data_IF_610459137957
#
_entry.id   IF_610459137957
#
_cell.length_a   1.000
_cell.length_b   1.000
_cell.length_c   1.000
_cell.angle_alpha   90.00
_cell.angle_beta   90.00
_cell.angle_gamma   90.00
#
_symmetry.space_group_name_H-M   'P 1'
#
loop_
_entity.id
_entity.type
_entity.pdbx_description
1 polymer ?
#
# COMPACT_ATOMS: atom_id res chain seq x y z
N UNK A 1 -3.81 -3.54 -11.97
CA UNK A 1 -2.88 -4.07 -10.89
C UNK A 1 -2.45 -2.49 -10.54
N UNK A 2 -3.51 -2.07 -9.93
CA UNK A 2 -3.67 -0.54 -8.83
C UNK A 2 -3.73 -0.64 -7.62
N UNK A 3 -2.36 -0.73 -7.00
CA UNK A 3 -1.88 -1.81 -5.72
C UNK A 3 -1.95 -0.30 -4.60
N UNK A 4 -2.12 0.92 -5.23
CA UNK A 4 -2.13 2.63 -4.19
C UNK A 4 -3.12 2.62 -3.64
N UNK A 5 -3.40 2.82 -2.51
CA UNK A 5 -4.80 3.43 -1.71
C UNK A 5 -4.84 5.00 -1.14
N UNK A 6 -5.52 5.68 -1.78
CA UNK A 6 -5.71 6.99 -1.67
C UNK A 6 -7.21 7.38 -0.28
N UNK A 7 -6.58 7.82 0.54
CA UNK A 7 -8.26 8.87 1.47
C UNK A 7 -8.31 10.03 0.82
N UNK A 8 -9.81 10.59 0.82
CA UNK A 8 -10.52 11.35 0.45
C UNK A 8 -11.42 11.91 1.19
N UNK A 9 -11.16 12.90 1.57
CA UNK A 9 -11.78 14.20 2.40
C UNK A 9 -12.56 15.22 1.57
N UNK A 10 -14.14 15.65 1.90
CA UNK A 10 -14.76 16.70 0.46
C UNK A 10 -14.25 17.76 1.57
N UNK A 11 -13.79 19.09 1.56
CA UNK A 11 -13.42 20.18 2.12
C UNK A 11 -15.00 20.96 1.67
N UNK A 12 -15.23 21.64 2.86
CA UNK A 12 -16.56 22.77 2.88
C UNK A 12 -16.52 23.96 1.97
N UNK A 13 -15.54 24.14 0.80
CA UNK A 13 -15.86 24.97 -0.04
C UNK A 13 -15.87 24.36 -1.67
N UNK A 14 -15.59 22.59 -1.43
CA UNK A 14 -15.56 21.71 -3.17
C UNK A 14 -16.90 21.38 -3.00
N UNK A 15 -17.23 21.78 -4.28
CA UNK A 15 -18.54 20.78 -5.16
C UNK A 15 -19.00 19.93 -5.36
N UNK A 16 -19.57 19.35 -5.34
CA UNK A 16 -20.23 17.59 -5.98
C UNK A 16 -19.09 17.20 -6.96
N UNK A 17 -19.41 18.40 -8.04
CA UNK A 17 -18.27 18.08 -9.12
C UNK A 17 -17.06 17.89 -9.03
N UNK A 18 -16.53 19.21 -8.21
CA UNK A 18 -15.31 19.18 -7.87
C UNK A 18 -14.33 17.79 -7.49
N UNK A 19 -15.29 17.43 -6.03
CA UNK A 19 -15.17 16.36 -5.28
C UNK A 19 -15.18 14.67 -6.31
N UNK A 20 -16.31 15.21 -7.01
CA UNK A 20 -16.29 13.62 -7.99
C UNK A 20 -15.12 13.55 -9.47
N UNK A 21 -14.87 14.80 -9.58
CA UNK A 21 -13.53 14.79 -10.35
C UNK A 21 -12.28 14.03 -9.86
N UNK A 22 -12.17 14.80 -8.68
CA UNK A 22 -10.86 14.14 -7.99
C UNK A 22 -10.67 12.42 -7.26
N UNK A 23 -12.10 12.24 -6.87
CA UNK A 23 -12.17 10.57 -6.65
C UNK A 23 -12.11 9.93 -8.25
N UNK A 24 -12.85 10.54 -9.22
CA UNK A 24 -12.06 9.88 -10.68
C UNK A 24 -10.91 9.77 -10.80
N UNK A 25 -9.83 10.72 -10.37
CA UNK A 25 -8.30 10.89 -11.37
C UNK A 25 -7.83 10.08 -9.79
N UNK A 26 -8.10 9.72 -8.45
CA UNK A 26 -7.54 9.15 -7.97
C UNK A 26 -8.02 7.54 -8.10
N UNK A 27 -9.22 7.24 -8.49
CA UNK A 27 -9.71 5.65 -8.56
C UNK A 27 -8.85 5.66 -10.27
N UNK A 28 -8.39 6.43 -10.86
CA UNK A 28 -7.59 6.09 -12.10
C UNK A 28 -6.09 5.07 -11.40
N UNK A 29 -5.88 5.56 -10.70
CA UNK A 29 -4.02 5.07 -10.22
C UNK A 29 -4.05 3.71 -9.21
N UNK A 30 -5.32 3.90 -8.18
CA UNK A 30 -5.33 3.49 -6.95
C UNK A 30 -7.22 2.89 -6.26
N UNK A 31 -7.08 2.68 -5.51
CA UNK A 31 -8.37 2.62 -4.65
C UNK A 31 -8.35 3.92 -4.22
N UNK A 32 -9.90 4.79 -4.67
CA UNK A 32 -9.93 6.11 -3.69
C UNK A 32 -10.55 5.53 -2.37
N UNK A 33 -10.69 6.13 -0.85
CA UNK A 33 -11.98 5.88 0.02
C UNK A 33 -12.04 6.85 0.28
N UNK A 34 -13.52 7.47 0.43
CA UNK A 34 -14.29 8.28 1.13
C UNK A 34 -14.07 8.32 2.52
N UNK A 35 -13.43 8.85 3.16
CA UNK A 35 -13.47 8.69 5.15
C UNK A 35 -13.14 10.16 5.42
N UNK A 36 -13.29 10.35 6.66
CA UNK A 36 -14.06 11.52 7.73
C UNK A 36 -12.67 11.86 7.88
N UNK A 37 -12.55 13.58 8.18
CA UNK A 37 -10.89 14.29 8.43
C UNK A 37 -10.42 13.88 9.58
N UNK A 38 -11.35 13.38 10.64
CA UNK A 38 -10.69 12.81 11.99
C UNK A 38 -9.74 11.61 11.92
N UNK A 39 -9.80 10.63 11.10
CA UNK A 39 -9.52 9.63 10.25
C UNK A 39 -8.23 9.83 9.86
N UNK A 40 -7.97 10.73 9.16
CA UNK A 40 -6.73 11.47 8.45
C UNK A 40 -5.16 11.37 9.25
N UNK A 41 -5.33 11.58 10.16
CA UNK A 41 -4.04 11.27 11.33
C UNK A 41 -3.58 9.98 11.10
N UNK A 42 -5.04 8.83 11.32
CA UNK A 42 -4.31 7.66 11.22
C UNK A 42 -3.79 7.07 9.88
N UNK A 43 -4.86 7.23 8.81
CA UNK A 43 -4.57 6.82 7.95
C UNK A 43 -3.47 7.08 7.02
N UNK A 44 -2.55 8.38 7.64
CA UNK A 44 -1.41 9.06 6.69
C UNK A 44 -0.25 7.78 7.44
N UNK A 45 -0.17 7.90 8.97
CA UNK A 45 0.15 7.09 9.52
C UNK A 45 0.13 5.09 8.86
N UNK A 46 -1.12 4.86 8.82
CA UNK A 46 -1.08 3.33 8.20
C UNK A 46 -0.39 3.04 6.77
N UNK A 47 -0.97 4.34 5.35
CA UNK A 47 -0.67 4.01 4.20
C UNK A 47 0.33 4.26 3.70
N UNK A 48 1.30 5.58 4.72
CA UNK A 48 2.71 5.73 4.73
C UNK A 48 3.25 4.68 5.08
N UNK A 49 3.09 4.39 6.51
CA UNK A 49 4.44 3.22 6.91
C UNK A 49 4.29 1.35 6.28
N UNK A 50 3.28 1.25 5.78
CA UNK A 50 2.57 -0.27 5.06
C UNK A 50 3.33 -0.56 4.30
N UNK A 51 4.21 0.26 3.44
CA UNK A 51 4.96 0.21 2.33
C UNK A 51 6.56 -0.42 2.67
N UNK A 52 6.81 0.26 3.71
CA UNK A 52 8.08 0.36 4.35
C UNK A 52 8.09 -1.17 5.17
N UNK A 53 7.22 -1.42 5.95
CA UNK A 53 7.49 -2.76 6.62
C UNK A 53 7.64 -3.67 5.93
N UNK A 54 6.55 -3.71 4.46
CA UNK A 54 6.96 -4.85 3.70
C UNK A 54 8.31 -4.94 2.63
N UNK A 55 9.00 -3.82 2.76
CA UNK A 55 10.43 -3.70 2.29
C UNK A 55 11.29 -4.42 3.14
N UNK A 56 11.36 -3.99 4.24
CA UNK A 56 11.91 -4.36 5.72
C UNK A 56 11.76 -5.68 5.51
N UNK A 57 10.73 -6.48 5.77
CA UNK A 57 10.87 -7.61 5.57
C UNK A 57 11.08 -8.77 4.55
N UNK A 58 11.27 -7.84 3.54
CA UNK A 58 11.51 -8.58 1.90
C UNK A 58 13.67 -8.44 2.34
N UNK A 59 13.74 -7.25 3.01
CA UNK A 59 15.30 -7.11 3.51
C UNK A 59 16.00 -8.18 4.66
N UNK A 60 14.80 -8.63 5.39
CA UNK A 60 14.98 -9.26 6.72
C UNK A 60 15.45 -10.72 6.08
N UNK A 61 14.80 -11.33 5.19
CA UNK A 61 14.54 -12.19 4.55
C UNK A 61 15.89 -12.46 3.56
N UNK A 62 16.07 -11.34 3.14
CA UNK A 62 17.29 -11.98 2.52
C UNK A 62 18.70 -11.56 3.18
N UNK A 63 18.90 -10.54 3.92
CA UNK A 63 19.65 -10.77 5.19
C UNK A 63 19.95 -12.25 5.76
N UNK A 64 18.79 -12.65 5.57
CA UNK A 64 18.90 -13.75 7.15
C UNK A 64 18.94 -15.29 6.44
N UNK A 65 18.43 -15.55 4.51
CA UNK A 65 19.19 -16.32 3.48
C UNK A 65 20.83 -16.36 3.47
N UNK A 66 21.19 -15.33 3.50
CA UNK A 66 22.87 -15.19 3.55
C UNK A 66 23.87 -16.34 5.00
N UNK A 67 22.70 -16.43 5.52
CA UNK A 67 23.60 -16.87 6.89
C UNK A 67 22.96 -18.83 6.32
N UNK A 68 22.07 -19.25 5.44
CA UNK A 68 21.71 -20.41 4.90
C UNK A 68 22.50 -20.44 3.65
N UNK A 69 23.95 -19.55 2.73
CA UNK A 69 24.46 -19.88 2.04
C UNK A 69 23.16 -20.04 0.40
N UNK A 70 22.01 -19.18 0.52
CA UNK A 70 21.21 -18.87 -0.46
C UNK A 70 21.20 -17.72 -0.97
N UNK A 71 21.63 -17.37 -2.35
CA UNK A 71 22.05 -16.67 -3.24
C UNK A 71 20.67 -15.33 -2.76
N UNK A 72 21.34 -14.11 -2.42
CA UNK A 72 20.75 -13.22 -2.21
C UNK A 72 18.80 -12.88 -3.30
N UNK A 73 19.52 -12.87 -4.38
CA UNK A 73 18.67 -12.47 -5.19
C UNK A 73 17.71 -13.07 -5.43
N UNK A 74 17.82 -14.83 -5.78
CA UNK A 74 16.74 -16.14 -5.28
C UNK A 74 16.18 -15.32 -4.32
N UNK A 75 16.74 -15.55 -2.85
CA UNK A 75 15.95 -15.07 -1.80
C UNK A 75 14.84 -13.91 -1.56
N UNK A 76 15.25 -13.07 -2.20
CA UNK A 76 14.15 -11.81 -2.86
C UNK A 76 12.96 -12.24 -3.29
N UNK A 77 13.82 -12.98 -4.45
CA UNK A 77 12.42 -12.78 -5.71
C UNK A 77 10.98 -14.07 -5.13
N UNK A 78 11.49 -15.20 -3.95
CA UNK A 78 10.76 -15.58 -3.36
C UNK A 78 10.31 -14.79 -1.90
N UNK A 79 10.97 -13.86 -1.33
CA UNK A 79 10.23 -13.35 -0.37
C UNK A 79 9.20 -12.67 -1.36
N UNK A 80 9.47 -11.61 -2.22
CA UNK A 80 8.34 -10.88 -3.07
C UNK A 80 7.07 -11.88 -3.60
N UNK A 81 7.16 -12.79 -4.23
CA UNK A 81 6.01 -13.37 -4.77
C UNK A 81 5.37 -13.93 -3.41
N UNK A 82 5.99 -14.39 -2.43
CA UNK A 82 5.21 -15.38 -1.29
C UNK A 82 4.39 -13.83 -0.37
N UNK A 83 4.98 -12.88 -0.36
CA UNK A 83 4.38 -11.43 -0.30
C UNK A 83 3.06 -11.27 -1.00
N UNK A 84 3.31 -11.46 -2.08
CA UNK A 84 2.26 -11.41 -2.95
C UNK A 84 1.51 -12.16 -3.26
N UNK A 85 1.39 -13.14 -3.12
CA UNK A 85 0.37 -14.15 -2.94
C UNK A 85 -0.16 -14.44 -1.79
N UNK A 86 0.86 -13.71 -0.48
CA UNK A 86 -0.84 -13.74 0.72
C UNK A 86 -1.24 -12.88 0.95
N UNK A 87 -0.99 -11.09 -0.47
CA UNK A 87 -2.27 -10.43 -0.17
C UNK A 87 -2.90 -10.61 -1.39
N UNK A 88 -2.83 -11.17 -1.90
CA UNK A 88 -3.76 -12.07 -3.27
C UNK A 88 -5.00 -12.39 -2.83
N UNK A 89 -4.27 -13.38 -1.64
CA UNK A 89 -5.52 -15.09 -0.98
C UNK A 89 -6.17 -13.88 0.08
N UNK A 90 -5.78 -12.87 1.07
CA UNK A 90 -6.03 -12.28 2.40
C UNK A 90 -7.37 -11.17 1.85
N UNK A 91 -8.37 -12.18 2.57
CA UNK A 91 -10.20 -11.44 2.34
C UNK A 91 -10.08 -10.75 3.28
N UNK A 92 -9.41 -9.47 3.28
CA UNK A 92 -9.61 -8.71 4.12
C UNK A 92 -10.04 -7.39 3.02
#
# INVERSE_FOLDING_TARGET
>A
MLLDATALCKGRFVSDEQFQKSERLFSAIGKAEILDEEKFDIITVLSGSCPAYIFYFCELTQKSSEKLRIDKNVAGRFAVHTVYGSLAECSI
#
